data_IF_913669083926
#
_entry.id   IF_913669083926
#
_cell.length_a   1.000
_cell.length_b   1.000
_cell.length_c   1.000
_cell.angle_alpha   90.00
_cell.angle_beta   90.00
_cell.angle_gamma   90.00
#
_symmetry.space_group_name_H-M   'P 1'
#
loop_
_entity.id
_entity.type
_entity.pdbx_description
1 polymer ?
#
# COMPACT_ATOMS: atom_id res chain seq x y z
N UNK A 1 23.52 -16.26 16.29
CA UNK A 1 23.17 -17.01 14.92
C UNK A 1 21.90 -16.17 13.83
N UNK A 2 22.69 -15.11 13.35
CA UNK A 2 21.19 -14.38 13.01
C UNK A 2 20.47 -14.99 11.65
N UNK A 3 19.43 -15.73 11.95
CA UNK A 3 18.79 -15.92 10.56
C UNK A 3 18.29 -14.92 9.73
N UNK A 4 19.37 -14.68 9.14
CA UNK A 4 18.75 -13.58 8.02
C UNK A 4 17.20 -13.75 7.60
N UNK A 5 16.22 -13.03 7.59
CA UNK A 5 14.87 -12.77 7.06
C UNK A 5 14.91 -12.92 5.90
N UNK A 6 14.79 -13.32 4.47
CA UNK A 6 14.85 -12.79 3.50
C UNK A 6 13.87 -12.12 3.07
N UNK A 7 13.95 -10.72 2.86
CA UNK A 7 12.56 -9.72 2.89
C UNK A 7 12.09 -9.93 2.01
N UNK A 8 10.94 -10.15 0.84
CA UNK A 8 10.50 -10.17 0.06
C UNK A 8 10.32 -8.98 -0.49
N UNK A 9 11.20 -8.21 -1.29
CA UNK A 9 10.96 -6.95 -2.13
C UNK A 9 10.06 -7.13 -3.06
N UNK A 10 8.79 -7.01 -3.07
CA UNK A 10 8.10 -6.35 -4.13
C UNK A 10 8.68 -5.69 -5.25
N UNK A 11 8.79 -5.91 -6.07
CA UNK A 11 9.44 -5.19 -7.11
C UNK A 11 8.77 -5.03 -7.85
N UNK A 12 7.99 -3.68 -7.82
CA UNK A 12 7.61 -3.42 -9.05
C UNK A 12 8.22 -3.19 -10.42
N UNK A 13 8.09 -4.45 -11.05
CA UNK A 13 8.78 -4.66 -12.65
C UNK A 13 7.54 -4.48 -13.70
N UNK A 14 7.25 -3.72 -14.28
CA UNK A 14 6.65 -3.45 -15.58
C UNK A 14 7.39 -4.66 -16.42
N UNK A 15 6.79 -6.12 -16.92
CA UNK A 15 7.33 -6.73 -17.68
C UNK A 15 5.72 -7.01 -18.35
N UNK A 16 5.96 -6.64 -19.78
CA UNK A 16 5.49 -7.52 -21.24
C UNK A 16 5.02 -8.71 -21.08
N UNK A 17 4.18 -9.04 -21.44
CA UNK A 17 3.46 -10.11 -22.74
C UNK A 17 3.46 -11.68 -22.34
N UNK A 18 2.54 -12.35 -21.83
CA UNK A 18 2.71 -13.18 -23.06
C UNK A 18 1.18 -14.11 -22.49
N UNK A 19 0.43 -14.03 -23.66
CA UNK A 19 -0.65 -14.79 -23.95
C UNK A 19 -0.42 -15.99 -23.50
N UNK A 20 -1.49 -16.88 -22.69
CA UNK A 20 -1.96 -17.94 -22.82
C UNK A 20 -3.44 -18.64 -21.82
N UNK A 21 -4.32 -18.87 -22.53
CA UNK A 21 -5.21 -19.47 -21.79
C UNK A 21 -4.93 -20.87 -20.94
N UNK A 22 -5.51 -20.70 -19.94
CA UNK A 22 -6.44 -22.00 -19.50
C UNK A 22 -6.46 -22.22 -18.05
N UNK A 23 -8.01 -21.56 -17.74
CA UNK A 23 -8.77 -22.75 -16.50
C UNK A 23 -7.73 -22.74 -14.93
N UNK A 24 -8.63 -22.23 -14.15
CA UNK A 24 -8.56 -22.60 -12.99
C UNK A 24 -7.98 -22.03 -11.87
N UNK A 25 -8.94 -21.84 -10.85
CA UNK A 25 -8.48 -21.71 -9.77
C UNK A 25 -8.50 -20.56 -9.09
N UNK A 26 -9.30 -19.47 -8.44
CA UNK A 26 -9.42 -18.71 -7.26
C UNK A 26 -8.13 -18.17 -7.17
N UNK A 27 -8.05 -17.04 -7.39
CA UNK A 27 -7.03 -16.08 -6.67
C UNK A 27 -8.11 -14.67 -6.76
N UNK A 28 -8.90 -14.32 -6.14
CA UNK A 28 -9.75 -13.45 -6.27
C UNK A 28 -8.95 -12.19 -6.08
N UNK A 29 -8.14 -11.36 -6.77
CA UNK A 29 -8.00 -10.21 -7.11
C UNK A 29 -9.09 -9.10 -7.20
N UNK A 30 -9.63 -9.38 -6.42
CA UNK A 30 -10.86 -8.29 -6.43
C UNK A 30 -10.68 -6.57 -6.78
N UNK A 31 -11.13 -6.79 -8.41
CA UNK A 31 -10.77 -5.61 -8.38
C UNK A 31 -12.03 -4.27 -8.40
N UNK A 32 -11.08 -3.23 -7.97
CA UNK A 32 -11.81 -1.80 -7.65
C UNK A 32 -12.83 -1.35 -8.87
N UNK A 33 -14.19 -2.39 -9.15
CA UNK A 33 -15.00 -2.04 -9.78
C UNK A 33 -15.71 -0.56 -10.14
N UNK A 34 -15.50 0.17 -8.63
CA UNK A 34 -15.94 1.48 -8.60
C UNK A 34 -15.06 2.14 -9.98
N UNK A 35 -16.06 3.17 -10.35
CA UNK A 35 -14.92 3.52 -12.20
C UNK A 35 -14.36 5.09 -10.92
N UNK A 36 -12.99 4.53 -10.51
CA UNK A 36 -12.07 5.53 -10.10
C UNK A 36 -11.50 6.03 -11.53
N UNK A 37 -12.03 7.65 -11.90
CA UNK A 37 -11.25 8.20 -12.28
C UNK A 37 -9.58 8.07 -12.10
N UNK A 38 -8.86 7.51 -12.74
CA UNK A 38 -7.18 7.41 -12.07
C UNK A 38 -6.95 8.73 -12.28
N UNK A 39 -7.17 9.83 -12.97
CA UNK A 39 -6.76 11.30 -13.14
C UNK A 39 -7.49 11.90 -12.19
N UNK A 40 -8.26 11.49 -11.19
CA UNK A 40 -8.92 12.10 -10.57
C UNK A 40 -8.60 12.46 -8.80
N UNK A 41 -7.95 10.37 -9.08
CA UNK A 41 -7.50 10.11 -8.00
C UNK A 41 -5.85 10.07 -7.92
N UNK A 42 -5.01 9.94 -8.54
CA UNK A 42 -3.85 11.05 -8.63
C UNK A 42 -3.68 12.63 -8.75
N UNK A 43 -4.42 13.05 -8.43
CA UNK A 43 -4.89 14.34 -8.70
C UNK A 43 -5.36 14.77 -6.93
N UNK A 44 -5.76 14.01 -6.06
CA UNK A 44 -6.54 14.03 -5.16
C UNK A 44 -5.82 13.68 -4.16
N UNK A 45 -4.82 12.10 -4.45
CA UNK A 45 -4.13 11.47 -3.15
C UNK A 45 -2.53 11.96 -3.38
N UNK A 46 -2.02 12.45 -4.73
CA UNK A 46 -0.80 12.65 -4.72
C UNK A 46 0.18 12.08 -5.63
N UNK A 47 -0.48 10.53 -5.24
CA UNK A 47 0.29 9.67 -5.63
C UNK A 47 -0.48 8.61 -6.20
N UNK A 48 0.16 7.30 -7.21
CA UNK A 48 -0.45 6.44 -8.08
C UNK A 48 -0.17 4.93 -7.68
N UNK A 49 1.02 4.70 -6.64
CA UNK A 49 0.85 3.34 -5.69
C UNK A 49 1.78 3.64 -4.25
N UNK A 50 0.87 3.10 -3.47
CA UNK A 50 1.12 2.99 -1.83
C UNK A 50 1.51 1.70 -1.53
N UNK A 51 2.44 1.45 -0.96
CA UNK A 51 2.20 0.27 -0.22
C UNK A 51 3.02 0.31 1.14
N UNK A 52 2.21 0.02 1.87
CA UNK A 52 2.76 -0.71 3.53
C UNK A 52 2.71 -1.77 4.50
N UNK A 53 3.79 -1.93 5.11
CA UNK A 53 3.84 -3.22 6.08
C UNK A 53 4.51 -2.44 7.30
N UNK A 54 3.66 -2.60 8.41
CA UNK A 54 4.59 -2.38 9.96
C UNK A 54 3.73 -3.51 10.68
N UNK A 55 4.99 -3.76 11.41
CA UNK A 55 5.29 -4.43 12.38
C UNK A 55 4.71 -4.23 13.92
N UNK A 56 4.42 -4.75 14.87
CA UNK A 56 4.21 -4.25 16.32
C UNK A 56 4.70 -5.23 17.19
N UNK A 57 4.92 -5.24 18.51
CA UNK A 57 5.59 -5.84 19.32
C UNK A 57 4.98 -7.62 19.54
N UNK A 58 3.76 -7.44 19.60
CA UNK A 58 3.28 -8.54 19.39
C UNK A 58 2.59 -9.18 18.29
N UNK A 59 2.47 -8.51 17.36
CA UNK A 59 2.15 -8.77 15.59
C UNK A 59 2.97 -8.62 14.55
N UNK A 60 3.55 -9.08 14.07
CA UNK A 60 4.43 -9.03 12.74
C UNK A 60 3.50 -9.29 11.46
N UNK A 61 3.47 -7.99 10.44
CA UNK A 61 2.72 -7.91 9.28
C UNK A 61 1.31 -7.27 10.10
N UNK A 62 1.45 -6.89 11.14
CA UNK A 62 0.04 -6.21 11.58
C UNK A 62 -1.07 -5.30 11.27
N UNK A 63 -0.09 -4.48 10.04
CA UNK A 63 -0.34 -4.00 8.97
C UNK A 63 -0.23 -3.91 7.69
N UNK A 64 -0.66 -3.97 6.90
CA UNK A 64 -0.58 -4.17 5.36
C UNK A 64 -1.78 -3.53 4.72
N UNK A 65 -0.79 -2.05 3.83
CA UNK A 65 -2.02 -1.30 2.66
C UNK A 65 -1.41 -1.37 1.82
N UNK A 66 -2.08 -1.83 0.43
CA UNK A 66 -1.35 -1.17 -0.75
C UNK A 66 -3.20 -0.70 -1.62
N UNK A 67 -2.26 0.01 -2.23
CA UNK A 67 -3.07 0.62 -3.56
C UNK A 67 -2.10 0.86 -4.82
N UNK A 68 -2.49 0.38 -5.82
CA UNK A 68 -2.02 0.67 -7.09
C UNK A 68 -3.13 1.08 -7.83
N UNK A 69 -2.80 2.16 -8.70
CA UNK A 69 -3.83 2.87 -9.58
C UNK A 69 -2.74 2.26 -10.96
N UNK A 70 -3.30 1.20 -12.12
CA UNK A 70 -2.46 1.18 -13.56
C UNK A 70 -3.84 2.07 -14.85
N UNK A 71 -3.08 1.88 -15.97
CA UNK A 71 -3.86 2.64 -17.04
C UNK A 71 -5.68 1.78 -17.04
N UNK A 72 -5.44 0.66 -16.71
CA UNK A 72 -6.47 -0.57 -16.63
C UNK A 72 -7.13 -1.30 -15.87
N UNK A 73 -6.35 -0.72 -14.99
CA UNK A 73 -7.07 -1.35 -13.16
C UNK A 73 -6.73 -0.42 -12.38
N UNK A 74 -7.68 -0.58 -10.87
CA UNK A 74 -7.26 -0.16 -9.74
C UNK A 74 -7.34 -1.05 -8.46
N UNK A 75 -5.88 -1.52 -8.03
CA UNK A 75 -6.16 -2.35 -7.16
C UNK A 75 -5.92 -2.26 -5.51
N UNK A 76 -6.69 -2.72 -4.65
CA UNK A 76 -6.26 -2.31 -3.27
C UNK A 76 -6.75 -3.44 -2.18
N UNK A 77 -5.46 -3.39 -1.71
CA UNK A 77 -5.60 -4.37 -0.08
C UNK A 77 -5.35 -3.90 0.91
N UNK A 78 -6.16 -4.08 1.70
CA UNK A 78 -6.11 -3.50 3.47
C UNK A 78 -6.39 -4.67 4.57
N UNK A 79 -5.10 -5.09 5.31
CA UNK A 79 -5.37 -5.76 6.13
C UNK A 79 -4.58 -5.46 7.42
N UNK A 80 -5.46 -5.19 8.06
CA UNK A 80 -4.96 -4.73 9.74
C UNK A 80 -5.50 -5.55 10.81
N UNK A 81 -4.58 -6.49 11.12
CA UNK A 81 -4.77 -7.83 12.46
C UNK A 81 -5.10 -7.47 13.45
N UNK A 82 -4.70 -5.77 13.83
CA UNK A 82 -5.21 -5.18 15.19
C UNK A 82 -6.83 -4.87 15.61
N UNK A 83 -7.31 -4.85 14.16
CA UNK A 83 -8.38 -4.61 14.31
C UNK A 83 -9.38 -5.64 13.64
N UNK A 84 -8.81 -6.61 13.31
CA UNK A 84 -9.13 -7.66 12.31
C UNK A 84 -9.90 -7.83 11.32
N UNK A 85 -9.50 -6.88 10.26
CA UNK A 85 -9.68 -6.40 9.30
C UNK A 85 -8.57 -7.13 8.21
N UNK A 86 -9.59 -7.49 7.41
CA UNK A 86 -9.00 -8.56 5.72
C UNK A 86 -9.88 -7.84 4.62
N UNK A 87 -9.35 -7.22 3.70
CA UNK A 87 -10.10 -6.19 3.00
C UNK A 87 -9.22 -6.37 1.56
N UNK A 88 -10.40 -6.40 0.63
CA UNK A 88 -9.48 -6.15 -0.63
C UNK A 88 -10.76 -5.44 -2.19
N UNK A 89 -10.21 -5.12 -3.30
CA UNK A 89 -10.90 -4.52 -3.82
C UNK A 89 -11.57 -2.78 -3.34
N UNK A 90 -13.05 -3.27 -3.81
CA UNK A 90 -13.41 -1.71 -3.51
C UNK A 90 -13.52 -2.03 -2.37
N UNK A 91 -14.22 -3.01 -0.67
CA UNK A 91 -14.06 -2.56 0.68
C UNK A 91 -12.93 -2.16 1.03
N UNK A 92 -11.84 -2.37 0.87
CA UNK A 92 -10.25 -1.98 0.69
C UNK A 92 -10.37 -0.23 0.43
N UNK A 93 -10.53 0.09 -1.01
CA UNK A 93 -10.81 1.35 -1.43
C UNK A 93 -11.28 1.95 -0.39
N UNK A 94 -12.46 1.35 0.01
CA UNK A 94 -13.65 2.11 0.94
C UNK A 94 -13.01 2.74 2.15
N UNK A 95 -12.06 2.14 2.73
CA UNK A 95 -11.43 2.31 3.94
C UNK A 95 -10.27 3.50 3.66
N UNK A 96 -9.58 3.14 2.59
CA UNK A 96 -8.41 3.71 2.60
C UNK A 96 -8.65 4.86 1.89
N UNK A 97 -9.58 5.39 1.21
CA UNK A 97 -9.83 6.39 0.27
C UNK A 97 -9.86 7.41 1.49
N UNK A 98 -10.71 7.77 2.24
CA UNK A 98 -10.24 9.08 3.47
C UNK A 98 -9.25 8.86 4.29
N UNK A 99 -8.73 7.97 4.59
CA UNK A 99 -6.94 7.91 4.94
C UNK A 99 -6.08 8.68 3.76
N UNK A 100 -6.19 8.07 2.76
CA UNK A 100 -5.27 8.86 1.66
C UNK A 100 -5.64 10.46 1.64
N UNK A 101 -6.67 10.70 1.39
CA UNK A 101 -7.30 12.23 1.52
C UNK A 101 -6.55 12.69 2.60
N UNK A 102 -6.27 12.45 3.96
CA UNK A 102 -6.31 12.56 5.02
C UNK A 102 -4.52 13.06 4.87
N UNK A 103 -4.00 12.08 4.75
CA UNK A 103 -2.22 11.86 4.32
C UNK A 103 -1.72 12.87 3.83
N UNK A 104 -2.31 13.70 2.75
CA UNK A 104 -2.07 14.83 1.72
C UNK A 104 -0.56 14.31 1.77
N UNK A 105 0.31 13.38 1.44
CA UNK A 105 1.31 13.23 1.00
C UNK A 105 1.98 13.95 -0.05
N UNK A 106 3.42 14.54 0.09
CA UNK A 106 3.95 14.80 -1.04
C UNK A 106 5.68 14.74 -0.69
N UNK A 107 6.04 15.03 -1.80
CA UNK A 107 7.55 14.57 -2.32
C UNK A 107 8.32 15.03 -1.21
N UNK A 108 7.83 15.99 -0.88
CA UNK A 108 8.93 17.47 -0.43
C UNK A 108 9.15 17.12 1.30
N UNK A 109 8.18 16.27 2.19
CA UNK A 109 7.75 16.01 3.29
C UNK A 109 9.22 15.38 3.68
N UNK A 110 9.90 15.57 5.31
CA UNK A 110 10.37 14.87 5.88
C UNK A 110 10.43 13.39 5.84
N UNK A 111 11.09 12.43 6.32
CA UNK A 111 11.20 11.02 6.21
C UNK A 111 10.22 10.88 7.43
N UNK A 112 10.63 11.97 8.19
CA UNK A 112 10.05 11.81 10.19
C UNK A 112 8.54 11.92 9.97
N UNK A 113 8.21 12.87 9.06
CA UNK A 113 6.78 13.78 9.09
C UNK A 113 6.18 12.50 8.30
N UNK A 114 6.81 12.26 7.25
CA UNK A 114 5.69 10.70 6.78
C UNK A 114 5.61 9.79 7.64
N UNK A 115 6.70 9.67 8.55
CA UNK A 115 6.55 8.45 8.84
C UNK A 115 5.25 8.40 10.31
N UNK A 116 5.54 9.70 10.89
CA UNK A 116 4.44 9.93 11.62
C UNK A 116 2.85 10.27 11.51
N UNK A 117 2.76 10.70 9.98
CA UNK A 117 1.77 10.70 9.76
C UNK A 117 0.90 9.39 9.34
N UNK A 118 1.43 8.71 8.53
CA UNK A 118 1.31 7.22 7.99
C UNK A 118 1.19 6.59 9.45
N UNK A 119 1.99 6.01 10.38
CA UNK A 119 1.72 5.52 11.33
C UNK A 119 0.17 5.98 12.20
N UNK A 120 0.11 7.18 12.61
CA UNK A 120 -0.40 7.71 12.95
C UNK A 120 -2.45 7.32 12.54
N UNK A 121 -2.11 7.39 11.14
CA UNK A 121 -3.10 6.96 10.28
C UNK A 121 -3.86 6.34 10.33
N UNK A 122 -2.60 4.95 10.08
CA UNK A 122 -3.17 4.08 10.29
C UNK A 122 -3.61 3.06 11.97
N UNK A 123 -3.22 4.20 13.41
CA UNK A 123 -3.16 3.46 14.49
C UNK A 123 -2.16 3.11 14.92
N UNK A 124 -0.70 2.68 14.47
CA UNK A 124 0.12 1.79 14.65
C UNK A 124 1.79 2.71 15.00
N UNK A 125 1.20 3.40 15.72
CA UNK A 125 2.34 4.91 16.62
C UNK A 125 3.33 3.92 17.47
N UNK A 126 3.06 2.75 17.62
CA UNK A 126 3.77 1.88 18.88
C UNK A 126 4.40 0.36 17.93
N UNK A 127 5.19 0.69 16.60
CA UNK A 127 5.60 0.03 15.49
C UNK A 127 6.55 -0.04 15.96
N UNK A 128 7.06 -1.91 15.62
CA UNK A 128 8.74 -1.70 15.93
C UNK A 128 9.67 -1.86 13.72
N UNK A 129 8.52 -2.40 13.09
CA UNK A 129 9.14 -2.22 12.03
C UNK A 129 8.46 -1.29 11.45
N UNK A 130 8.57 -0.32 10.37
CA UNK A 130 7.81 0.58 9.44
C UNK A 130 8.41 0.60 8.00
N UNK A 131 7.57 0.27 7.44
CA UNK A 131 7.80 0.33 5.80
C UNK A 131 7.17 1.09 4.79
N UNK A 132 7.37 1.73 4.85
CA UNK A 132 6.71 2.80 3.21
C UNK A 132 6.96 2.64 2.06
N UNK A 133 6.91 2.24 0.74
CA UNK A 133 6.84 2.81 -0.34
C UNK A 133 5.70 3.45 -1.22
N UNK A 134 6.26 4.56 -1.32
CA UNK A 134 4.99 5.72 -2.47
C UNK A 134 5.49 5.76 -3.82
N UNK A 135 4.82 5.80 -4.98
CA UNK A 135 5.19 6.06 -6.29
C UNK A 135 4.27 7.44 -6.34
N UNK A 136 5.09 8.78 -6.20
CA UNK A 136 4.50 10.02 -6.98
C UNK A 136 3.46 10.03 -8.21
N UNK A 137 2.64 10.94 -8.57
CA UNK A 137 1.77 11.18 -9.51
C UNK A 137 2.83 11.55 -10.87
N UNK A 138 3.89 11.79 -10.04
CA UNK A 138 5.12 12.25 -11.47
C UNK A 138 5.95 11.07 -11.58
N UNK A 139 5.56 10.13 -10.90
CA UNK A 139 6.64 9.12 -11.32
C UNK A 139 7.46 8.92 -10.40
N UNK A 140 7.78 9.99 -9.44
CA UNK A 140 8.86 9.49 -8.36
C UNK A 140 8.44 8.83 -7.55
N UNK A 141 9.63 7.86 -7.16
CA UNK A 141 9.17 6.69 -6.02
C UNK A 141 10.44 7.01 -5.04
N UNK A 142 9.82 6.61 -3.50
CA UNK A 142 10.56 7.27 -2.49
C UNK A 142 9.70 6.40 -1.61
N UNK A 143 10.81 5.54 -0.96
CA UNK A 143 11.06 4.48 0.30
C UNK A 143 11.37 5.44 2.05
N UNK A 144 10.18 5.10 2.71
CA UNK A 144 10.59 5.35 3.91
C UNK A 144 10.54 4.19 4.74
N UNK A 145 11.55 4.05 5.95
CA UNK A 145 11.65 2.71 6.64
C UNK A 145 12.24 3.19 8.30
N UNK A 146 11.46 2.76 8.92
CA UNK A 146 12.09 2.83 10.55
C UNK A 146 11.87 1.97 11.79
N UNK A 147 13.02 1.23 12.32
CA UNK A 147 13.07 0.43 13.59
C UNK A 147 12.59 1.01 15.07
N UNK A 148 12.61 0.51 15.82
CA UNK A 148 12.44 0.76 17.03
C UNK A 148 12.68 0.27 18.17
#
# INVERSE_FOLDING_TARGET
>A
MHILKMKKHSIFGSALLSTALLLGACGDNEEVTATVDSSQVQNEFGFQAFELDIDTADQNDAIEASFDIDVSETEAEYVNKLESKDLTGNEAYTELEPIFKDLALTKDMSKEDVIEKVSKAFGAEDYTEFELEVEFSDGDNQEFSDTK
#
